data_IF_097220504115
#
_entry.id   IF_097220504115
#
_cell.length_a   1.000
_cell.length_b   1.000
_cell.length_c   1.000
_cell.angle_alpha   90.00
_cell.angle_beta   90.00
_cell.angle_gamma   90.00
#
_symmetry.space_group_name_H-M   'P 1'
#
loop_
_entity.id
_entity.type
_entity.pdbx_description
1 polymer ?
#
# COMPACT_ATOMS: atom_id res chain seq x y z
N UNK A 1 -16.27 15.04 2.46
CA UNK A 1 -15.62 14.17 2.23
C UNK A 1 -14.24 14.31 1.56
N UNK A 2 -12.81 14.97 2.20
CA UNK A 2 -12.03 15.32 1.31
C UNK A 2 -11.14 13.43 0.35
N UNK A 3 -9.99 13.71 -0.39
CA UNK A 3 -8.96 12.35 -0.52
C UNK A 3 -7.88 12.71 0.24
N UNK A 4 -7.72 11.31 0.96
CA UNK A 4 -6.24 11.12 1.58
C UNK A 4 -6.85 11.90 3.45
N UNK A 5 -8.25 12.42 3.85
CA UNK A 5 -8.59 12.88 5.18
C UNK A 5 -8.44 11.68 5.97
N UNK A 6 -8.09 12.18 7.51
CA UNK A 6 -7.90 11.37 8.02
C UNK A 6 -8.74 12.08 9.50
N UNK A 7 -9.85 11.51 9.85
CA UNK A 7 -10.69 11.31 11.25
C UNK A 7 -10.24 10.68 12.34
N UNK A 8 -10.39 11.50 13.15
CA UNK A 8 -10.66 11.23 14.89
C UNK A 8 -11.71 9.63 14.87
N UNK A 9 -11.04 9.06 15.58
CA UNK A 9 -12.20 7.66 16.02
C UNK A 9 -12.43 7.81 17.40
N UNK A 10 -13.16 7.61 17.78
CA UNK A 10 -13.93 7.46 19.27
C UNK A 10 -12.97 6.30 20.27
N UNK A 11 -11.84 6.06 19.28
CA UNK A 11 -11.13 4.92 20.10
C UNK A 11 -9.65 5.86 19.88
N UNK A 12 -9.15 6.26 20.98
CA UNK A 12 -8.19 7.21 21.05
C UNK A 12 -6.84 6.85 20.59
N UNK A 13 -6.23 7.45 19.87
CA UNK A 13 -5.25 7.30 19.37
C UNK A 13 -5.52 6.75 17.60
N UNK A 14 -6.09 6.40 17.11
CA UNK A 14 -6.32 5.43 16.00
C UNK A 14 -7.24 6.49 15.06
N UNK A 15 -7.27 6.91 13.76
CA UNK A 15 -7.58 7.25 12.64
C UNK A 15 -8.47 6.42 11.80
N UNK A 16 -9.48 7.09 11.13
CA UNK A 16 -9.95 6.48 9.92
C UNK A 16 -9.66 7.13 8.92
N UNK A 17 -8.42 7.04 7.96
CA UNK A 17 -7.86 7.57 6.52
C UNK A 17 -9.33 7.46 5.48
N UNK A 18 -10.31 8.83 5.17
CA UNK A 18 -11.16 8.26 4.03
C UNK A 18 -10.12 8.72 2.44
N UNK A 19 -10.24 7.53 1.52
CA UNK A 19 -9.77 7.71 0.04
C UNK A 19 -10.61 7.83 -0.61
N UNK A 20 -10.55 8.68 -1.85
CA UNK A 20 -11.57 8.63 -2.49
C UNK A 20 -10.78 8.88 -3.91
N UNK A 21 -11.78 7.39 -4.93
CA UNK A 21 -11.10 6.96 -6.36
C UNK A 21 -12.21 7.85 -7.30
N UNK A 22 -11.58 8.98 -8.09
CA UNK A 22 -12.79 9.72 -8.95
C UNK A 22 -12.81 8.59 -10.38
N UNK A 23 -12.06 7.94 -10.30
CA UNK A 23 -12.08 6.78 -11.69
C UNK A 23 -13.28 5.76 -11.31
N UNK A 24 -12.91 5.45 -10.20
CA UNK A 24 -14.40 4.03 -9.69
C UNK A 24 -15.68 5.07 -9.42
N UNK A 25 -15.40 6.13 -8.77
CA UNK A 25 -16.20 6.75 -7.99
C UNK A 25 -16.88 6.21 -6.56
N UNK A 26 -16.02 5.46 -6.29
CA UNK A 26 -15.82 4.99 -4.94
C UNK A 26 -15.35 6.06 -3.30
N UNK A 27 -15.45 5.41 -2.38
CA UNK A 27 -14.75 5.90 -0.97
C UNK A 27 -14.22 4.36 -0.41
N UNK A 28 -13.67 4.82 0.12
CA UNK A 28 -12.62 3.86 1.21
C UNK A 28 -12.64 4.36 2.52
N UNK A 29 -12.99 3.67 3.64
CA UNK A 29 -12.67 3.76 5.20
C UNK A 29 -11.54 2.80 5.36
N UNK A 30 -10.25 4.04 5.95
CA UNK A 30 -8.68 2.24 6.23
C UNK A 30 -8.74 1.73 5.11
N UNK A 31 -9.32 1.49 3.90
CA UNK A 31 -9.20 0.54 2.21
C UNK A 31 -10.42 -0.29 2.39
N UNK A 32 -11.09 -0.20 3.46
CA UNK A 32 -12.84 -1.32 3.34
C UNK A 32 -13.82 0.08 2.29
N UNK A 33 -14.71 -0.68 1.57
CA UNK A 33 -15.35 0.32 0.59
C UNK A 33 -16.56 0.85 1.60
N UNK A 34 -16.93 1.69 1.10
CA UNK A 34 -18.26 2.12 1.84
C UNK A 34 -19.43 2.07 0.73
N UNK A 35 -20.18 0.90 1.04
CA UNK A 35 -20.91 0.97 0.15
C UNK A 35 -22.17 1.64 0.00
N UNK A 36 -22.72 2.27 1.19
CA UNK A 36 -23.69 3.37 1.46
C UNK A 36 -23.36 4.46 2.18
N UNK A 37 -23.93 5.60 1.82
CA UNK A 37 -23.31 6.69 2.52
C UNK A 37 -24.23 7.93 2.94
N UNK A 38 -23.97 8.87 3.88
CA UNK A 38 -25.08 9.77 4.25
C UNK A 38 -26.42 9.73 4.53
N UNK A 39 -26.46 8.05 5.21
CA UNK A 39 -27.45 7.68 5.37
C UNK A 39 -27.86 8.63 6.89
N UNK A 40 -28.47 9.36 6.70
CA UNK A 40 -29.07 10.20 8.34
C UNK A 40 -29.92 9.10 9.49
N UNK A 41 -29.13 9.42 10.57
CA UNK A 41 -29.64 8.58 11.51
C UNK A 41 -29.92 9.99 12.97
N UNK A 42 -31.32 10.18 13.20
CA UNK A 42 -31.37 11.24 14.42
C UNK A 42 -30.36 12.00 14.17
N UNK A 43 -29.42 12.36 15.29
CA UNK A 43 -28.02 12.94 15.08
C UNK A 43 -26.64 13.11 14.76
N UNK A 44 -26.76 12.00 13.74
CA UNK A 44 -25.63 11.51 13.07
C UNK A 44 -25.82 10.95 11.80
N UNK A 45 -24.86 10.45 11.12
CA UNK A 45 -24.64 9.96 9.82
C UNK A 45 -24.60 9.24 10.22
N UNK A 46 -24.97 7.74 8.78
CA UNK A 46 -24.18 6.23 9.07
C UNK A 46 -23.57 6.43 7.35
N UNK A 47 -22.85 5.54 7.30
CA UNK A 47 -21.57 5.18 6.55
C UNK A 47 -21.85 3.65 6.77
N UNK A 48 -22.17 3.12 5.70
CA UNK A 48 -22.18 1.42 6.00
C UNK A 48 -20.98 0.97 5.33
N UNK A 49 -19.98 -0.18 5.85
CA UNK A 49 -18.50 -0.61 5.08
C UNK A 49 -18.73 -1.58 4.48
N UNK A 50 -18.54 -2.58 3.78
CA UNK A 50 -18.41 -3.86 3.24
C UNK A 50 -17.67 -4.76 4.42
N UNK A 51 -16.65 -4.25 5.24
CA UNK A 51 -15.98 -5.39 6.32
C UNK A 51 -15.64 -4.24 7.13
N UNK A 52 -14.84 -5.13 7.80
CA UNK A 52 -14.41 -4.87 9.32
C UNK A 52 -13.34 -3.90 9.22
N UNK A 53 -13.49 -2.46 9.93
CA UNK A 53 -12.17 -1.65 9.85
C UNK A 53 -10.96 -1.96 10.59
N UNK A 54 -10.18 -3.47 10.05
CA UNK A 54 -8.81 -3.70 10.29
C UNK A 54 -7.95 -4.23 9.39
N UNK A 55 -6.68 -3.99 9.86
CA UNK A 55 -6.53 -3.56 11.22
C UNK A 55 -6.68 -1.98 11.00
N UNK A 56 -6.41 -1.01 12.46
CA UNK A 56 -6.43 -0.02 12.86
C UNK A 56 -5.00 0.60 12.17
N UNK A 57 -4.79 1.96 11.70
CA UNK A 57 -3.42 2.08 11.50
C UNK A 57 -2.81 2.79 12.81
N UNK A 58 -1.76 1.86 13.34
CA UNK A 58 -0.83 2.71 14.94
C UNK A 58 -0.16 2.97 14.63
N UNK A 59 1.18 2.64 13.70
CA UNK A 59 2.38 3.00 13.53
C UNK A 59 2.46 3.96 11.92
N UNK A 60 3.93 3.78 12.03
CA UNK A 60 4.64 4.47 10.48
C UNK A 60 4.91 3.03 9.83
N UNK A 61 4.96 2.91 8.45
CA UNK A 61 5.29 1.91 7.59
C UNK A 61 6.46 1.15 8.77
N UNK A 62 7.51 1.71 8.76
CA UNK A 62 8.96 1.23 9.34
C UNK A 62 8.51 0.79 10.67
N UNK A 63 7.80 1.67 11.63
CA UNK A 63 7.60 0.82 12.63
C UNK A 63 6.73 -0.56 12.62
N UNK A 64 5.88 -0.64 12.00
CA UNK A 64 4.59 -1.61 11.63
C UNK A 64 5.74 -2.82 10.85
N UNK A 65 6.74 -2.58 10.01
CA UNK A 65 7.45 -3.90 9.09
C UNK A 65 7.94 -4.78 10.58
N UNK A 66 8.24 -4.29 11.66
CA UNK A 66 8.66 -5.23 12.65
C UNK A 66 7.84 -6.56 12.76
N UNK A 67 6.86 -6.38 12.85
CA UNK A 67 5.60 -7.37 13.01
C UNK A 67 5.35 -8.29 12.07
N UNK A 68 5.92 -7.75 10.69
CA UNK A 68 5.68 -8.79 9.53
C UNK A 68 7.06 -9.75 9.40
N UNK A 69 7.01 -10.50 9.97
CA UNK A 69 8.15 -11.64 9.85
C UNK A 69 8.38 -12.01 8.36
N UNK A 70 7.49 -11.96 7.12
CA UNK A 70 7.83 -11.90 6.17
C UNK A 70 8.00 -11.30 5.17
N UNK A 71 8.53 -9.46 5.77
CA UNK A 71 9.25 -8.42 5.47
C UNK A 71 10.54 -8.20 5.70
N UNK A 72 11.19 -8.92 6.20
CA UNK A 72 12.76 -8.90 7.29
C UNK A 72 13.80 -8.50 6.03
N UNK A 73 13.71 -9.15 4.92
CA UNK A 73 14.89 -8.74 4.00
C UNK A 73 14.79 -7.60 3.34
N UNK A 74 13.52 -7.17 3.13
CA UNK A 74 12.81 -5.66 2.82
C UNK A 74 13.27 -4.70 3.41
N UNK A 75 12.65 -4.91 5.08
CA UNK A 75 13.45 -4.04 5.83
C UNK A 75 14.88 -3.51 6.51
N UNK A 76 15.62 -4.43 5.96
CA UNK A 76 16.45 -4.39 6.50
C UNK A 76 17.01 -3.62 5.06
N UNK A 77 16.85 -3.83 3.92
CA UNK A 77 17.47 -3.08 2.77
C UNK A 77 16.88 -1.53 2.84
N UNK A 78 15.42 -1.16 3.26
CA UNK A 78 15.19 -0.21 3.62
C UNK A 78 16.06 0.88 4.61
N UNK A 79 16.31 0.11 5.45
CA UNK A 79 16.92 0.77 6.71
C UNK A 79 18.48 1.18 6.20
N UNK A 80 19.04 0.58 5.00
CA UNK A 80 20.71 0.70 4.27
C UNK A 80 20.10 2.32 3.31
N UNK A 81 19.09 2.50 3.40
CA UNK A 81 18.76 3.83 2.47
C UNK A 81 18.30 5.09 2.94
N UNK A 82 18.12 5.84 2.77
CA UNK A 82 17.27 7.36 3.04
C UNK A 82 15.28 7.04 2.74
N UNK A 83 15.62 5.99 2.34
CA UNK A 83 13.77 5.58 2.50
C UNK A 83 13.57 4.96 3.91
N UNK A 84 14.21 4.54 4.87
CA UNK A 84 14.06 4.40 6.29
C UNK A 84 13.45 5.63 6.79
N UNK A 85 14.36 7.00 6.67
CA UNK A 85 13.98 7.60 7.02
C UNK A 85 12.33 8.76 6.36
N UNK A 86 12.50 8.41 5.35
CA UNK A 86 11.18 8.95 4.46
C UNK A 86 9.68 8.33 5.13
N UNK A 87 9.58 6.68 4.92
CA UNK A 87 8.74 6.25 5.65
C UNK A 87 8.33 5.71 6.55
N UNK A 88 9.17 6.62 7.65
CA UNK A 88 8.88 6.42 9.12
C UNK A 88 8.51 7.95 8.99
N UNK A 89 8.96 9.53 8.39
CA UNK A 89 8.07 10.83 8.69
C UNK A 89 6.62 10.37 7.93
N UNK A 90 6.09 11.61 8.43
CA UNK A 90 4.84 11.97 8.12
C UNK A 90 4.76 12.27 6.66
N UNK A 91 3.60 11.68 6.30
CA UNK A 91 3.29 11.21 4.54
C UNK A 91 2.19 10.73 4.01
N UNK A 92 1.88 10.35 3.03
CA UNK A 92 0.78 9.40 2.09
C UNK A 92 1.97 8.60 1.19
N UNK A 93 2.07 6.95 1.74
CA UNK A 93 2.60 6.57 0.65
C UNK A 93 2.11 5.30 0.63
N UNK A 94 2.58 4.87 -1.05
CA UNK A 94 2.13 3.09 -0.81
C UNK A 94 3.31 2.40 -0.76
N UNK A 95 3.59 1.78 -0.21
CA UNK A 95 4.46 0.50 -0.06
C UNK A 95 3.94 -0.67 -1.05
N UNK A 96 4.71 -1.17 -1.85
CA UNK A 96 4.70 -2.51 -2.32
C UNK A 96 5.71 -3.16 -1.78
N UNK A 97 5.41 -3.95 -0.72
CA UNK A 97 6.45 -4.51 -0.23
C UNK A 97 6.67 -6.17 -0.22
N UNK A 98 7.88 -6.68 -1.52
CA UNK A 98 8.25 -7.65 -1.72
C UNK A 98 8.37 -8.70 -0.30
N UNK A 99 7.79 -9.75 -0.21
CA UNK A 99 8.13 -10.50 0.36
C UNK A 99 9.88 -10.88 0.61
N UNK A 100 9.95 -12.04 1.44
CA UNK A 100 11.01 -12.95 1.36
C UNK A 100 11.48 -13.56 0.65
N UNK A 101 9.97 -14.65 0.65
CA UNK A 101 9.97 -15.16 -0.76
C UNK A 101 9.93 -15.00 -2.22
N UNK A 102 9.77 -13.59 -2.21
CA UNK A 102 9.71 -12.56 -3.82
C UNK A 102 11.26 -12.33 -3.69
N UNK A 103 12.37 -12.10 -2.86
CA UNK A 103 13.79 -12.13 -3.00
C UNK A 103 14.32 -13.53 -3.48
N UNK A 104 14.03 -14.31 -2.71
CA UNK A 104 14.40 -16.00 -3.36
C UNK A 104 13.73 -16.14 -4.69
N UNK A 105 12.90 -15.10 -5.41
CA UNK A 105 12.49 -15.93 -6.63
C UNK A 105 13.94 -15.45 -7.71
N UNK A 106 14.33 -14.45 -7.15
CA UNK A 106 15.24 -13.81 -8.13
C UNK A 106 16.49 -14.32 -8.67
N UNK A 107 16.55 -14.39 -9.93
CA UNK A 107 18.01 -14.93 -10.35
C UNK A 107 19.27 -14.62 -9.61
N UNK A 108 19.88 -14.92 -8.89
CA UNK A 108 21.36 -15.10 -7.86
C UNK A 108 21.85 -13.68 -8.70
N UNK A 109 22.05 -13.76 -9.81
CA UNK A 109 23.00 -12.86 -10.78
C UNK A 109 22.45 -10.98 -10.53
N UNK A 110 21.15 -11.39 -10.60
CA UNK A 110 20.11 -10.27 -10.16
C UNK A 110 20.07 -9.68 -8.92
N UNK A 111 20.09 -10.64 -7.49
CA UNK A 111 19.90 -10.12 -6.51
C UNK A 111 21.12 -9.77 -6.02
N UNK A 112 22.33 -10.25 -6.59
CA UNK A 112 23.76 -9.88 -6.33
C UNK A 112 24.18 -8.58 -6.77
N UNK A 113 23.44 -8.22 -8.50
CA UNK A 113 23.43 -7.06 -8.76
C UNK A 113 23.07 -5.81 -8.06
N UNK A 114 21.85 -6.06 -7.41
CA UNK A 114 21.00 -5.44 -6.79
C UNK A 114 21.70 -4.32 -5.40
N UNK A 115 22.03 -6.02 -4.40
CA UNK A 115 22.52 -5.72 -3.00
C UNK A 115 23.73 -5.42 -3.29
N UNK A 116 24.86 -5.25 -4.34
CA UNK A 116 25.96 -4.77 -4.14
C UNK A 116 26.25 -3.26 -4.50
N UNK A 117 25.43 -2.69 -4.97
CA UNK A 117 24.89 -1.61 -5.83
C UNK A 117 24.12 -0.65 -5.79
N UNK A 118 24.79 0.59 -4.25
CA UNK A 118 23.52 0.92 -3.62
C UNK A 118 22.90 1.74 -4.66
N UNK A 119 23.57 2.75 -5.56
CA UNK A 119 22.57 3.32 -6.70
C UNK A 119 21.39 2.48 -7.45
N UNK A 120 21.75 1.21 -7.60
CA UNK A 120 20.48 0.13 -8.34
C UNK A 120 19.67 -0.26 -6.74
N UNK A 121 20.16 -0.67 -5.71
CA UNK A 121 19.36 -0.71 -4.31
C UNK A 121 18.15 0.31 -4.38
N UNK A 122 18.72 1.82 -4.07
CA UNK A 122 17.75 2.66 -3.95
C UNK A 122 16.64 3.08 -5.16
N UNK A 123 17.20 2.39 -6.43
CA UNK A 123 16.36 3.07 -7.67
C UNK A 123 15.25 1.97 -7.28
N UNK A 124 15.90 0.41 -7.07
CA UNK A 124 15.09 -0.87 -6.94
C UNK A 124 14.08 -0.39 -5.65
N UNK A 125 14.28 0.17 -4.71
CA UNK A 125 13.69 0.50 -3.49
C UNK A 125 12.50 1.16 -3.73
N UNK A 126 12.68 2.49 -4.43
CA UNK A 126 11.90 3.74 -4.75
C UNK A 126 11.12 3.26 -5.47
N UNK A 127 11.07 2.52 -6.53
CA UNK A 127 10.08 1.51 -7.34
C UNK A 127 9.25 0.86 -6.59
N UNK A 128 9.66 0.67 -5.57
CA UNK A 128 8.20 -0.01 -4.79
C UNK A 128 7.70 0.86 -3.77
N UNK A 129 7.93 2.14 -3.77
CA UNK A 129 6.84 3.57 -3.12
C UNK A 129 6.13 4.30 -4.54
N UNK A 130 4.89 4.81 -4.30
CA UNK A 130 4.29 5.54 -4.46
C UNK A 130 3.65 6.57 -3.52
N UNK A 131 3.59 8.11 -4.10
CA UNK A 131 3.31 9.13 -3.90
C UNK A 131 1.46 8.75 -3.69
N UNK A 132 0.96 8.88 -2.06
CA UNK A 132 -0.32 8.64 -1.96
C UNK A 132 -1.01 7.47 -1.23
N UNK A 133 -1.93 7.51 -0.65
CA UNK A 133 -2.39 6.19 -0.54
C UNK A 133 -3.69 5.43 -1.28
N UNK A 134 -3.23 4.56 -1.80
CA UNK A 134 -3.98 3.75 -2.85
C UNK A 134 -4.57 2.09 -2.28
N UNK A 135 -5.63 1.87 -1.79
CA UNK A 135 -6.10 0.78 -1.65
C UNK A 135 -6.67 -0.20 -2.50
N UNK A 136 -6.68 -0.83 -2.86
CA UNK A 136 -7.43 -1.96 -3.80
C UNK A 136 -8.71 -2.15 -4.08
N UNK A 137 -8.98 -1.44 -3.19
CA UNK A 137 -11.01 -1.25 -2.88
C UNK A 137 -10.65 0.34 -4.01
N UNK A 138 -10.03 0.69 -4.50
CA UNK A 138 -9.92 1.89 -5.21
C UNK A 138 -9.46 1.99 -6.02
N UNK A 139 -8.42 1.00 -7.14
CA UNK A 139 -7.39 0.81 -8.15
C UNK A 139 -8.63 0.10 -9.12
N UNK A 140 -7.97 1.12 -10.13
CA UNK A 140 -8.54 0.29 -11.49
C UNK A 140 -7.85 -0.83 -12.36
N UNK A 141 -8.28 -0.84 -13.36
CA UNK A 141 -7.59 -1.99 -14.51
C UNK A 141 -6.61 -1.51 -15.01
N UNK A 142 -5.08 -1.15 -15.48
CA UNK A 142 -4.15 -0.65 -16.73
C UNK A 142 -4.26 0.99 -15.67
N UNK A 143 -4.65 1.30 -14.56
CA UNK A 143 -4.24 2.35 -13.71
C UNK A 143 -2.64 2.67 -13.44
N UNK A 144 -2.65 3.53 -13.96
CA UNK A 144 -0.87 3.70 -13.68
C UNK A 144 -0.61 4.91 -12.23
N UNK A 145 0.62 4.17 -11.72
CA UNK A 145 1.21 5.04 -10.34
C UNK A 145 2.50 5.43 -10.64
N UNK A 146 2.68 6.58 -10.25
CA UNK A 146 4.19 7.08 -10.82
C UNK A 146 4.58 6.91 -9.16
N UNK A 147 5.98 6.32 -9.32
CA UNK A 147 7.01 5.71 -8.55
C UNK A 147 7.71 7.03 -7.70
N UNK A 148 8.45 6.98 -6.94
CA UNK A 148 9.09 7.93 -6.64
C UNK A 148 10.71 7.54 -7.28
N UNK A 149 10.33 6.51 -7.93
CA UNK A 149 11.35 6.21 -9.06
C UNK A 149 11.20 7.00 -10.31
N UNK A 150 10.07 7.33 -10.06
CA UNK A 150 9.12 8.45 -11.19
C UNK A 150 9.12 7.49 -12.61
N UNK A 151 9.41 6.32 -12.74
CA UNK A 151 8.85 4.85 -13.37
C UNK A 151 7.56 5.14 -12.98
N UNK A 152 6.54 4.36 -13.86
CA UNK A 152 4.97 3.89 -13.50
C UNK A 152 5.06 2.20 -12.96
N UNK A 153 4.18 2.15 -12.52
CA UNK A 153 3.65 0.91 -11.84
C UNK A 153 1.87 0.64 -12.93
N UNK A 154 1.88 -0.07 -13.60
CA UNK A 154 0.84 -0.51 -14.03
C UNK A 154 -0.04 -1.17 -13.13
N UNK A 155 -1.05 -0.98 -12.27
CA UNK A 155 -2.65 -1.89 -12.04
C UNK A 155 -3.37 -2.99 -13.08
N UNK A 156 -2.73 -4.18 -12.34
CA UNK A 156 -3.52 -4.90 -13.25
C UNK A 156 -4.71 -5.40 -11.88
N UNK A 157 -6.33 -5.15 -12.03
CA UNK A 157 -7.64 -5.58 -11.69
C UNK A 157 -8.53 -5.89 -12.21
N UNK A 158 -8.75 -7.62 -11.20
CA UNK A 158 -9.86 -8.89 -11.71
C UNK A 158 -10.72 -8.35 -10.49
N UNK A 159 -11.95 -7.96 -10.53
CA UNK A 159 -12.90 -7.84 -9.91
C UNK A 159 -14.11 -9.21 -10.10
N UNK A 160 -14.08 -10.48 -10.11
CA UNK A 160 -15.05 -11.21 -10.12
C UNK A 160 -16.15 -11.63 -8.96
N UNK A 161 -17.68 -11.41 -9.22
CA UNK A 161 -18.60 -11.12 -8.44
C UNK A 161 -18.38 -12.68 -7.81
N UNK A 162 -18.50 -12.93 -6.69
CA UNK A 162 -18.42 -13.77 -5.27
C UNK A 162 -17.16 -14.10 -5.12
N UNK A 163 -15.80 -13.26 -5.96
CA UNK A 163 -14.68 -14.10 -5.31
C UNK A 163 -14.13 -12.76 -4.92
N UNK A 164 -13.01 -12.46 -4.13
CA UNK A 164 -11.92 -12.01 -3.70
C UNK A 164 -11.66 -11.03 -4.94
N UNK A 165 -11.18 -9.46 -4.84
CA UNK A 165 -10.67 -8.96 -5.73
C UNK A 165 -8.72 -9.35 -5.58
N UNK A 166 -8.60 -9.20 -6.82
CA UNK A 166 -6.93 -10.02 -7.46
C UNK A 166 -6.79 -8.61 -8.38
N UNK A 167 -5.88 -8.00 -7.17
CA UNK A 167 -4.93 -6.72 -7.78
C UNK A 167 -3.37 -7.08 -7.87
N UNK A 168 -2.78 -6.85 -9.07
CA UNK A 168 -1.26 -7.05 -8.90
C UNK A 168 -0.75 -5.52 -9.71
N UNK A 169 0.54 -5.21 -9.44
CA UNK A 169 0.91 -3.95 -10.02
C UNK A 169 1.78 -4.88 -11.01
N UNK A 170 2.55 -3.94 -12.14
CA UNK A 170 3.07 -5.08 -12.79
C UNK A 170 3.19 -6.48 -12.72
N UNK A 171 4.31 -7.45 -12.70
CA UNK A 171 4.07 -8.41 -12.59
C UNK A 171 4.30 -8.72 -10.94
N UNK A 172 4.26 -8.23 -10.15
CA UNK A 172 3.53 -7.92 -8.21
C UNK A 172 2.52 -8.29 -8.09
N UNK A 173 2.10 -9.50 -8.19
CA UNK A 173 0.46 -10.12 -7.32
C UNK A 173 0.59 -9.41 -5.40
N UNK A 174 -0.47 -8.25 -5.39
CA UNK A 174 -1.19 -8.60 -4.34
C UNK A 174 -1.26 -9.52 -3.79
N UNK A 175 -0.78 -9.70 -2.46
CA UNK A 175 -1.25 -11.02 -1.53
C UNK A 175 -1.92 -10.94 -0.37
N UNK A 176 -3.17 -11.31 0.09
CA UNK A 176 -3.63 -10.44 1.25
C UNK A 176 -4.42 -9.80 1.39
N UNK A 177 -4.92 -8.96 2.76
CA UNK A 177 -5.28 -7.27 2.64
C UNK A 177 -4.05 -6.28 2.97
N UNK A 178 -4.36 -4.86 2.53
CA UNK A 178 -3.37 -4.11 2.66
C UNK A 178 -3.52 -3.66 3.90
N UNK A 179 -2.42 -3.34 4.47
CA UNK A 179 -1.86 -3.09 6.02
C UNK A 179 -2.36 -1.65 5.82
N UNK A 180 -3.02 -0.86 6.74
CA UNK A 180 -2.80 0.75 6.57
C UNK A 180 -2.21 0.86 7.88
N UNK A 181 -0.96 2.05 7.25
CA UNK A 181 -0.40 2.57 8.70
C UNK A 181 -0.89 4.45 8.84
N UNK A 182 0.10 5.02 9.85
CA UNK A 182 -0.69 6.40 9.96
C UNK A 182 0.35 7.31 9.01
N UNK A 183 1.09 6.85 8.20
CA UNK A 183 1.76 7.59 7.54
C UNK A 183 1.64 6.76 5.48
N UNK A 184 0.67 5.75 5.22
CA UNK A 184 0.45 4.96 4.16
C UNK A 184 -0.19 4.06 4.19
N UNK A 185 0.06 3.00 3.24
CA UNK A 185 -0.46 1.56 3.59
C UNK A 185 0.76 0.42 2.75
N UNK A 186 0.34 -0.65 3.24
CA UNK A 186 1.66 -1.56 2.69
C UNK A 186 1.00 -2.84 2.28
N UNK A 187 1.43 -2.65 1.04
CA UNK A 187 0.35 -3.75 0.32
C UNK A 187 1.57 -4.89 -0.47
N UNK A 188 1.35 -6.28 0.84
CA UNK A 188 2.43 -7.15 0.52
C UNK A 188 2.54 -7.68 -0.96
N UNK A 189 3.21 -8.40 -1.52
CA UNK A 189 3.64 -8.42 -3.14
C UNK A 189 4.44 -9.86 -3.00
N UNK A 190 4.12 -10.21 -4.42
CA UNK A 190 4.91 -12.25 -4.19
C UNK A 190 6.06 -12.10 -5.71
N UNK A 191 6.71 -10.30 -5.64
CA UNK A 191 7.61 -10.60 -6.76
C UNK A 191 8.36 -8.79 -6.46
N UNK A 192 9.54 -9.45 -6.51
CA UNK A 192 10.20 -7.88 -6.60
C UNK A 192 10.12 -7.39 -7.76
N UNK A 193 9.72 -6.06 -7.76
CA UNK A 193 9.58 -5.20 -9.20
C UNK A 193 10.72 -4.68 -9.40
N UNK A 194 10.95 -4.46 -10.63
CA UNK A 194 12.36 -3.94 -11.50
C UNK A 194 11.99 -3.03 -12.33
N UNK A 195 12.72 -1.94 -11.69
CA UNK A 195 12.30 -0.46 -12.76
C UNK A 195 12.44 -0.95 -14.28
N UNK A 196 11.97 -0.51 -15.01
CA UNK A 196 12.12 -0.55 -16.77
C UNK A 196 13.79 0.45 -17.11
N UNK A 197 14.48 -0.30 -17.82
CA UNK A 197 15.55 0.44 -18.45
C UNK A 197 15.62 1.81 -18.93
#
# INVERSE_FOLDING_TARGET
MTNNQVLASLLEGFGIRLNKYPSRKVITANGCLISDADNTAGKGVVHVVDQVLYPFPAGTIISEMPYMNQLSVLRDLIVKTDLGQLLNDDGAFSLFAPTDAAFEKLPNATLHHILNNQMVLTRVLNYHVVDGVYYEAGLSDREELTTLQTEKLVCHVNRTVGADTQVAVNNGKITGLAFPTINGVIHIIDNVLIPPK
#
